data_IF_699269592886
#
_entry.id   IF_699269592886
#
_cell.length_a   1.000
_cell.length_b   1.000
_cell.length_c   1.000
_cell.angle_alpha   90.00
_cell.angle_beta   90.00
_cell.angle_gamma   90.00
#
_symmetry.space_group_name_H-M   'P 1'
#
loop_
_entity.id
_entity.type
_entity.pdbx_description
1 polymer ?
#
# COMPACT_ATOMS: atom_id res chain seq x y z
N UNK A 1 2.37 27.14 4.46
CA UNK A 1 1.48 26.68 2.91
C UNK A 1 1.25 25.60 3.27
N UNK A 2 0.34 24.53 3.44
CA UNK A 2 -0.31 23.62 3.38
C UNK A 2 -0.31 22.04 2.59
N UNK A 3 0.53 21.35 2.36
CA UNK A 3 0.25 20.61 1.37
C UNK A 3 -1.44 20.19 1.27
N UNK A 4 -1.48 19.88 0.08
CA UNK A 4 -2.86 19.52 -0.54
C UNK A 4 -2.93 17.84 0.43
N UNK A 5 -4.28 17.66 0.57
CA UNK A 5 -4.33 16.20 0.76
C UNK A 5 -3.97 14.87 0.32
N UNK A 6 -3.59 14.89 -1.22
CA UNK A 6 -3.72 13.93 -2.26
C UNK A 6 -1.77 14.20 -1.82
N UNK A 7 -0.95 15.16 -1.69
CA UNK A 7 0.17 15.24 -1.62
C UNK A 7 1.15 15.00 -0.42
N UNK A 8 0.20 15.15 0.64
CA UNK A 8 0.82 14.63 2.31
C UNK A 8 0.48 13.12 2.21
N UNK A 9 -0.51 12.66 1.03
CA UNK A 9 -0.68 10.98 1.45
C UNK A 9 1.11 10.31 0.90
N UNK A 10 1.13 11.01 -0.43
CA UNK A 10 2.36 10.87 -0.98
C UNK A 10 3.70 10.56 -0.22
N UNK A 11 3.49 11.79 0.32
CA UNK A 11 4.39 12.23 1.19
C UNK A 11 4.75 11.44 2.11
N UNK A 12 3.16 10.74 3.05
CA UNK A 12 3.62 9.85 4.41
C UNK A 12 4.15 8.89 3.60
N UNK A 13 3.72 8.03 2.64
CA UNK A 13 4.29 6.90 1.53
C UNK A 13 5.56 6.43 1.21
N UNK A 14 6.03 8.10 1.43
CA UNK A 14 7.47 7.85 0.92
C UNK A 14 8.69 7.24 1.65
N UNK A 15 7.85 6.88 3.01
CA UNK A 15 9.01 6.28 3.64
C UNK A 15 8.99 4.96 3.70
N UNK A 16 10.16 3.91 4.09
CA UNK A 16 9.78 2.51 3.89
C UNK A 16 9.39 1.80 5.21
N UNK A 17 9.66 2.36 5.92
CA UNK A 17 9.06 2.62 7.46
C UNK A 17 7.83 2.30 7.73
N UNK A 18 7.17 3.72 7.25
CA UNK A 18 5.71 3.92 7.36
C UNK A 18 5.15 2.58 5.91
N UNK A 19 5.65 2.41 4.96
CA UNK A 19 4.79 1.47 4.31
C UNK A 19 4.93 0.44 4.77
N UNK A 20 5.95 0.01 5.55
CA UNK A 20 5.65 -1.43 6.16
C UNK A 20 4.86 -0.99 7.22
N UNK A 21 4.09 0.24 8.06
CA UNK A 21 3.71 -0.12 9.46
C UNK A 21 2.11 -0.09 8.26
N UNK A 22 2.02 0.42 6.96
CA UNK A 22 0.50 0.36 6.86
C UNK A 22 0.57 -1.21 6.39
N UNK A 23 1.48 -1.78 5.86
CA UNK A 23 0.90 -3.64 5.09
C UNK A 23 0.49 -3.87 6.61
N UNK A 24 1.29 -3.71 7.58
CA UNK A 24 0.47 -4.71 8.66
C UNK A 24 -0.59 -3.95 9.41
N UNK A 25 -0.91 -3.01 9.16
CA UNK A 25 -2.22 -2.29 9.47
C UNK A 25 -3.42 -2.61 8.60
N UNK A 26 -2.89 -3.25 7.23
CA UNK A 26 -4.07 -3.75 6.24
C UNK A 26 -4.35 -5.46 6.72
N UNK A 27 -3.33 -5.63 7.82
CA UNK A 27 -3.85 -7.36 8.06
C UNK A 27 -4.80 -6.93 9.21
N UNK A 28 -5.22 -5.95 9.87
CA UNK A 28 -6.25 -5.87 10.94
C UNK A 28 -5.25 -4.93 11.81
N UNK A 29 -6.13 -4.36 12.76
CA UNK A 29 -5.87 -3.41 13.86
C UNK A 29 -4.42 -3.93 14.40
N UNK A 30 -4.16 -2.87 15.16
CA UNK A 30 -2.58 -3.10 16.06
C UNK A 30 -2.43 -2.09 17.05
N UNK A 31 -2.40 -2.97 18.11
CA UNK A 31 -1.79 -1.55 19.07
C UNK A 31 -0.36 -1.20 18.89
N UNK A 32 0.08 -0.08 19.30
CA UNK A 32 1.14 0.88 18.95
C UNK A 32 2.32 -0.20 19.00
N UNK A 33 2.35 -0.62 20.36
CA UNK A 33 3.78 -1.53 20.97
C UNK A 33 3.80 -2.84 19.92
N UNK A 34 2.85 -3.48 19.21
CA UNK A 34 2.95 -3.94 18.63
C UNK A 34 3.25 -3.99 17.37
N UNK A 35 3.47 -3.04 16.71
CA UNK A 35 3.65 -2.07 15.34
C UNK A 35 5.13 -2.04 15.63
N UNK A 36 5.90 -1.72 16.52
CA UNK A 36 6.86 -1.65 16.84
C UNK A 36 8.03 -2.58 17.13
N UNK A 37 7.33 -3.88 17.55
CA UNK A 37 8.04 -4.90 17.42
C UNK A 37 9.36 -5.14 16.46
N UNK A 38 8.54 -5.67 14.96
CA UNK A 38 9.27 -5.63 14.06
C UNK A 38 10.63 -5.25 13.56
N UNK A 39 10.77 -3.45 14.04
CA UNK A 39 11.58 -2.25 14.12
C UNK A 39 12.49 -2.57 15.09
N UNK A 40 13.87 -2.25 14.38
CA UNK A 40 15.08 -1.34 15.20
C UNK A 40 14.92 -0.76 15.54
N UNK A 41 13.97 0.28 15.61
CA UNK A 41 14.19 1.62 15.92
C UNK A 41 13.45 1.64 17.20
N UNK A 42 13.22 2.65 17.61
CA UNK A 42 12.73 3.26 19.12
C UNK A 42 11.29 3.28 18.77
N UNK A 43 10.29 3.26 20.06
CA UNK A 43 9.35 3.36 20.41
C UNK A 43 8.61 4.58 19.94
N UNK A 44 9.39 5.87 20.23
CA UNK A 44 9.36 7.55 19.75
C UNK A 44 9.60 7.43 18.24
N UNK A 45 10.51 7.03 17.80
CA UNK A 45 10.79 7.12 16.13
C UNK A 45 9.20 6.13 15.69
N UNK A 46 8.67 5.14 16.14
CA UNK A 46 7.44 4.79 15.98
C UNK A 46 6.83 5.77 15.72
N UNK A 47 6.27 6.24 17.06
CA UNK A 47 5.29 7.31 17.48
C UNK A 47 5.11 8.46 16.23
N UNK A 48 6.36 9.02 15.60
CA UNK A 48 6.66 10.01 15.10
C UNK A 48 6.25 9.21 13.59
N UNK A 49 6.27 7.95 13.06
CA UNK A 49 5.59 7.57 11.69
C UNK A 49 4.55 8.01 11.72
N UNK A 50 3.83 7.28 13.11
CA UNK A 50 2.36 7.33 13.47
C UNK A 50 1.77 8.34 12.95
N UNK A 51 2.63 9.64 13.39
CA UNK A 51 1.88 10.75 13.84
C UNK A 51 1.90 11.67 12.41
N UNK A 52 2.87 11.01 11.71
CA UNK A 52 2.67 11.50 10.01
C UNK A 52 1.68 10.97 9.23
N UNK A 53 1.39 9.39 9.74
CA UNK A 53 0.44 8.70 8.84
C UNK A 53 -0.58 9.40 9.64
N UNK A 54 -0.80 9.22 10.54
CA UNK A 54 -2.39 10.13 10.60
C UNK A 54 -2.59 11.31 10.54
N UNK A 55 -2.22 11.83 10.33
CA UNK A 55 -1.99 13.69 9.96
C UNK A 55 -2.16 13.51 7.78
N UNK A 56 -1.60 12.59 7.87
CA UNK A 56 -1.71 12.84 6.29
C UNK A 56 -3.03 11.63 5.65
N UNK A 57 -3.27 11.42 6.77
CA UNK A 57 -4.46 10.21 6.43
C UNK A 57 -4.76 8.96 6.37
N UNK A 58 -3.99 8.36 6.07
CA UNK A 58 -3.56 6.56 5.63
C UNK A 58 -4.36 5.62 7.25
N UNK A 59 -3.74 6.19 8.66
CA UNK A 59 -4.08 5.61 10.06
C UNK A 59 -5.29 6.72 10.35
N UNK A 60 -6.03 6.00 11.64
CA UNK A 60 -6.69 6.56 12.62
C UNK A 60 -6.01 5.21 13.45
N UNK A 61 -6.13 6.75 14.44
CA UNK A 61 -5.65 5.79 15.93
C UNK A 61 -6.83 6.32 17.02
N UNK A 62 -6.94 5.31 18.23
CA UNK A 62 -8.10 5.44 18.23
C UNK A 62 -7.53 5.24 20.00
N UNK A 63 -7.98 5.64 21.32
CA UNK A 63 -7.50 5.26 22.68
C UNK A 63 -8.44 4.52 22.87
N UNK A 64 -8.16 3.55 23.67
CA UNK A 64 -9.21 2.58 24.33
C UNK A 64 -8.86 2.29 25.75
N UNK A 65 -8.95 3.38 26.76
CA UNK A 65 -8.51 2.89 28.22
C UNK A 65 -7.13 3.12 28.16
N UNK A 66 -6.20 2.96 28.53
CA UNK A 66 -5.38 3.21 28.23
C UNK A 66 -4.18 2.51 26.91
N UNK A 67 -4.62 2.03 25.92
CA UNK A 67 -4.31 1.18 24.95
C UNK A 67 -4.08 2.33 23.78
N UNK A 68 -3.82 2.36 22.89
CA UNK A 68 -3.62 3.21 21.76
C UNK A 68 -3.59 2.34 20.23
N UNK A 69 -4.90 1.88 20.42
CA UNK A 69 -5.00 1.48 18.87
C UNK A 69 -4.77 1.87 17.52
N UNK A 70 -4.46 1.36 16.58
CA UNK A 70 -4.02 1.99 15.11
C UNK A 70 -4.94 0.87 14.06
N UNK A 71 -5.43 1.64 13.00
CA UNK A 71 -6.23 1.11 12.55
C UNK A 71 -5.73 2.15 10.89
N UNK A 72 -5.80 1.56 9.80
CA UNK A 72 -5.65 1.59 8.16
C UNK A 72 -7.35 2.79 7.97
N UNK A 73 -6.68 3.94 7.72
CA UNK A 73 -7.94 4.35 6.91
C UNK A 73 -8.09 4.39 5.47
N UNK A 74 -8.73 4.12 5.08
CA UNK A 74 -8.71 3.56 3.44
C UNK A 74 -9.00 4.97 2.60
N UNK A 75 -9.50 6.11 3.12
CA UNK A 75 -9.86 6.92 2.11
C UNK A 75 -8.92 7.73 1.38
N UNK A 76 -7.84 7.95 2.41
CA UNK A 76 -6.96 8.77 1.84
C UNK A 76 -5.91 8.00 0.39
N UNK A 77 -6.05 6.73 0.95
CA UNK A 77 -5.34 5.65 -0.21
C UNK A 77 -6.14 5.66 -1.42
N UNK A 78 -7.47 5.34 -1.05
CA UNK A 78 -8.25 5.59 -2.02
C UNK A 78 -8.10 6.28 -3.37
N UNK A 79 -8.15 7.87 -2.64
CA UNK A 79 -7.83 9.16 -3.08
C UNK A 79 -6.61 8.93 -4.19
N UNK A 80 -5.74 8.42 -3.40
CA UNK A 80 -4.19 8.56 -3.94
C UNK A 80 -4.34 6.81 -5.15
N UNK A 81 -5.02 6.07 -4.80
CA UNK A 81 -5.06 5.31 -5.83
C UNK A 81 -6.18 5.76 -7.19
N UNK A 82 -6.33 6.22 -7.19
CA UNK A 82 -7.74 6.96 -7.73
C UNK A 82 -7.16 7.60 -8.76
N UNK A 83 -6.15 8.78 -8.24
CA UNK A 83 -5.10 9.55 -8.97
C UNK A 83 -4.23 8.63 -10.03
N UNK A 84 -3.36 7.32 -9.11
CA UNK A 84 -3.12 7.04 -10.03
C UNK A 84 -3.48 5.87 -11.32
N UNK A 85 -4.71 6.07 -10.84
CA UNK A 85 -5.43 5.06 -12.48
C UNK A 85 -6.31 5.77 -12.83
N UNK A 86 -6.03 6.91 -12.77
CA UNK A 86 -5.61 8.17 -14.11
C UNK A 86 -4.68 7.95 -15.23
N UNK A 87 -4.11 7.07 -14.85
CA UNK A 87 -3.32 6.55 -16.40
C UNK A 87 -3.03 5.42 -16.25
N UNK A 88 -4.29 4.30 -15.90
CA UNK A 88 -4.25 3.15 -15.88
C UNK A 88 -4.01 2.54 -17.54
N UNK A 89 -4.85 3.53 -18.49
CA UNK A 89 -4.69 2.99 -19.77
C UNK A 89 -3.05 2.86 -20.24
N UNK A 90 -2.03 3.99 -19.99
CA UNK A 90 -1.26 3.70 -20.00
C UNK A 90 -0.49 2.93 -19.56
N UNK A 91 -0.04 2.39 -18.65
CA UNK A 91 0.22 0.78 -18.59
C UNK A 91 -0.30 0.18 -18.86
N UNK A 92 -1.87 0.01 -18.39
CA UNK A 92 -2.38 -1.51 -18.89
C UNK A 92 -1.93 -2.15 -20.43
N UNK A 93 -2.11 -1.24 -21.56
CA UNK A 93 -1.36 -1.76 -22.35
C UNK A 93 0.15 -1.74 -22.73
N UNK A 94 1.04 -1.01 -21.61
CA UNK A 94 2.25 -1.89 -21.85
C UNK A 94 2.07 -2.96 -20.92
N UNK A 95 1.72 -3.34 -20.12
CA UNK A 95 1.43 -4.42 -19.32
C UNK A 95 0.83 -5.50 -20.58
N UNK A 96 -0.04 -5.64 -21.20
CA UNK A 96 -0.71 -6.04 -22.13
C UNK A 96 0.56 -6.53 -23.48
N UNK A 97 1.20 -5.92 -23.70
CA UNK A 97 1.80 -6.34 -24.65
C UNK A 97 3.01 -6.64 -24.29
N UNK A 98 3.64 -6.55 -22.62
CA UNK A 98 4.48 -7.36 -22.40
C UNK A 98 4.16 -8.77 -21.95
N UNK A 99 3.17 -8.73 -21.07
CA UNK A 99 2.77 -10.46 -21.26
C UNK A 99 2.15 -10.97 -22.58
N UNK A 100 1.76 -10.03 -23.23
CA UNK A 100 1.48 -11.23 -24.46
C UNK A 100 3.11 -11.73 -25.08
N UNK A 101 4.13 -10.30 -25.16
CA UNK A 101 5.68 -10.70 -25.52
C UNK A 101 6.29 -12.26 -24.72
N UNK A 102 5.91 -12.23 -23.39
CA UNK A 102 6.08 -12.91 -22.42
C UNK A 102 5.52 -14.73 -22.63
N UNK A 103 4.14 -14.14 -22.89
CA UNK A 103 3.26 -15.62 -23.72
C UNK A 103 3.98 -16.00 -24.93
N UNK A 104 4.50 -15.24 -25.97
CA UNK A 104 4.90 -15.41 -26.89
C UNK A 104 6.47 -16.51 -26.76
N UNK A 105 7.38 -15.85 -26.09
CA UNK A 105 8.27 -16.33 -25.39
C UNK A 105 8.18 -17.85 -24.69
N UNK A 106 7.76 -17.86 -24.04
CA UNK A 106 7.64 -19.03 -22.97
C UNK A 106 7.26 -20.19 -24.02
N UNK A 107 6.02 -19.80 -25.28
CA UNK A 107 5.49 -20.48 -25.70
C UNK A 107 6.63 -21.26 -26.38
N UNK A 108 7.80 -20.59 -27.20
CA UNK A 108 8.31 -21.26 -27.94
C UNK A 108 9.63 -21.75 -27.83
N UNK A 109 9.98 -21.27 -26.09
CA UNK A 109 10.93 -21.96 -25.82
C UNK A 109 10.60 -23.46 -24.61
N UNK A 110 9.26 -23.28 -24.43
CA UNK A 110 9.03 -24.11 -22.84
C UNK A 110 7.89 -24.19 -23.05
N UNK A 111 7.22 -25.17 -23.74
CA UNK A 111 5.51 -25.63 -23.83
C UNK A 111 4.61 -25.65 -23.34
N UNK A 112 5.06 -25.31 -21.60
CA UNK A 112 4.40 -25.23 -21.02
C UNK A 112 4.22 -24.59 -19.34
N UNK A 113 3.63 -23.95 -19.12
CA UNK A 113 3.93 -23.56 -17.76
C UNK A 113 2.83 -23.47 -17.22
N UNK A 114 2.46 -24.83 -16.16
CA UNK A 114 1.51 -24.57 -15.42
C UNK A 114 1.11 -24.14 -14.27
N UNK A 115 -0.20 -24.03 -14.27
CA UNK A 115 -0.62 -23.52 -13.06
C UNK A 115 -0.77 -21.74 -13.30
N UNK A 116 -0.25 -21.42 -14.08
CA UNK A 116 -0.34 -19.85 -14.58
C UNK A 116 -1.43 -19.14 -15.18
N UNK A 117 -2.66 -19.54 -14.85
CA UNK A 117 -3.80 -18.81 -15.43
C UNK A 117 -4.00 -17.61 -14.31
N UNK A 118 -4.28 -16.77 -15.08
CA UNK A 118 -4.38 -15.87 -14.41
C UNK A 118 -6.17 -15.46 -14.36
N UNK A 119 -6.50 -15.17 -13.54
CA UNK A 119 -7.99 -14.79 -13.79
C UNK A 119 -8.26 -13.21 -14.05
N UNK A 120 -9.20 -13.54 -14.87
CA UNK A 120 -9.72 -12.37 -15.76
C UNK A 120 -9.89 -11.11 -14.91
N UNK A 121 -9.55 -10.29 -14.87
CA UNK A 121 -9.65 -8.98 -14.04
C UNK A 121 -10.70 -8.77 -14.31
N UNK A 122 -11.69 -9.02 -14.71
CA UNK A 122 -13.12 -7.84 -14.78
C UNK A 122 -13.94 -8.74 -13.94
N UNK A 123 -13.74 -9.01 -14.02
CA UNK A 123 -14.86 -10.08 -13.62
C UNK A 123 -15.66 -9.25 -12.45
N UNK A 124 -16.01 -8.69 -12.68
CA UNK A 124 -16.91 -8.46 -12.26
C UNK A 124 -17.51 -8.28 -12.66
#
# INVERSE_FOLDING_TARGET
MEADPLSATFAALSDPTRRAILARLAKGEALVGELADPFTISLPAISRHLKVLQQAGPIERKAEAQWRRCALNPESLIEAASWIDRYSDFWESRFDALEGFLKFELNSKSPRIRGQQRKPKNDN
#
